data_IF_258123148212
#
_entry.id   IF_258123148212
#
_cell.length_a   1.000
_cell.length_b   1.000
_cell.length_c   1.000
_cell.angle_alpha   90.00
_cell.angle_beta   90.00
_cell.angle_gamma   90.00
#
_symmetry.space_group_name_H-M   'P 1'
#
loop_
_entity.id
_entity.type
_entity.pdbx_description
1 polymer ?
#
# COMPACT_ATOMS: atom_id res chain seq x y z
N UNK A 1 3.00 -1.83 -2.61
CA UNK A 1 3.81 -0.67 -3.75
C UNK A 1 4.12 -1.76 -4.91
N UNK A 2 4.63 -1.57 -5.91
CA UNK A 2 5.02 -2.38 -7.10
C UNK A 2 6.01 -1.20 -7.89
N UNK A 3 6.85 -1.75 -8.39
CA UNK A 3 7.83 -1.27 -9.05
C UNK A 3 7.20 -1.39 -10.13
N UNK A 4 6.89 -0.57 -11.64
CA UNK A 4 6.12 -0.19 -12.79
C UNK A 4 7.16 -0.27 -13.59
N UNK A 5 6.72 -1.20 -14.75
CA UNK A 5 7.98 -1.11 -15.54
C UNK A 5 9.42 -1.91 -15.28
N UNK A 6 9.65 -2.64 -14.61
CA UNK A 6 10.79 -3.42 -14.33
C UNK A 6 10.46 -4.90 -15.18
N UNK A 7 9.30 -5.28 -15.65
CA UNK A 7 9.56 -6.12 -16.49
C UNK A 7 9.56 -7.64 -15.31
N UNK A 8 9.96 -7.40 -14.24
CA UNK A 8 10.26 -8.31 -12.98
C UNK A 8 9.26 -8.47 -11.74
N UNK A 9 8.95 -9.08 -11.25
CA UNK A 9 8.37 -9.01 -9.85
C UNK A 9 8.83 -8.47 -8.32
N UNK A 10 10.00 -7.99 -8.83
CA UNK A 10 10.55 -7.88 -7.72
C UNK A 10 10.19 -6.62 -6.86
N UNK A 11 10.37 -6.21 -5.47
CA UNK A 11 9.40 -4.81 -4.81
C UNK A 11 8.13 -5.11 -4.76
N UNK A 12 6.94 -5.80 -5.15
CA UNK A 12 5.75 -6.44 -4.62
C UNK A 12 5.77 -6.62 -3.45
N UNK A 13 6.55 -6.20 -2.19
CA UNK A 13 6.71 -7.13 -1.32
C UNK A 13 5.63 -7.06 0.06
N UNK A 14 4.64 -5.87 0.26
CA UNK A 14 3.76 -4.97 0.89
C UNK A 14 2.44 -4.92 0.44
N UNK A 15 1.33 -6.05 0.69
CA UNK A 15 -0.02 -5.75 0.15
C UNK A 15 -0.90 -5.17 1.34
N UNK A 16 -1.10 -3.42 1.20
CA UNK A 16 -2.33 -3.30 1.98
C UNK A 16 -3.71 -2.79 0.94
N UNK A 17 -4.71 -4.10 1.66
CA UNK A 17 -6.00 -3.67 1.02
C UNK A 17 -7.02 -3.06 2.08
N UNK A 18 -7.59 -2.43 1.65
CA UNK A 18 -8.87 -2.25 2.40
C UNK A 18 -10.06 -2.68 2.26
N UNK A 19 -10.94 -3.10 2.71
CA UNK A 19 -12.41 -4.29 2.32
C UNK A 19 -13.17 -4.16 3.05
N UNK A 20 -14.48 -4.24 2.83
CA UNK A 20 -15.40 -4.40 4.18
C UNK A 20 -16.12 -5.48 3.95
N UNK A 21 -17.14 -6.37 5.14
CA UNK A 21 -18.24 -7.06 5.03
C UNK A 21 -17.37 -8.59 6.27
N UNK A 22 -17.71 -9.72 5.77
CA UNK A 22 -16.96 -10.69 6.30
C UNK A 22 -15.28 -10.66 6.42
N UNK A 23 -14.98 -11.05 7.25
CA UNK A 23 -13.00 -11.60 7.49
C UNK A 23 -12.56 -12.51 6.49
N UNK A 24 -11.68 -11.96 5.86
CA UNK A 24 -11.27 -13.10 4.61
C UNK A 24 -9.36 -13.03 4.58
N UNK A 25 -9.28 -13.86 4.33
CA UNK A 25 -7.73 -13.83 4.15
C UNK A 25 -7.51 -14.39 2.82
N UNK A 26 -7.98 -14.56 1.87
CA UNK A 26 -8.04 -14.93 0.69
C UNK A 26 -8.51 -13.68 -0.56
N UNK A 27 -7.68 -13.25 -1.57
CA UNK A 27 -8.44 -12.34 -2.59
C UNK A 27 -9.27 -12.73 -3.45
N UNK A 28 -10.28 -14.04 -3.32
CA UNK A 28 -11.03 -14.88 -3.79
C UNK A 28 -10.54 -15.29 -5.25
N UNK A 29 -11.37 -15.85 -6.18
CA UNK A 29 -11.15 -16.30 -7.36
C UNK A 29 -11.01 -15.43 -8.71
N UNK A 30 -10.69 -15.94 -9.57
CA UNK A 30 -10.63 -15.17 -11.23
C UNK A 30 -12.63 -15.15 -11.45
N UNK A 31 -12.62 -16.27 -10.74
CA UNK A 31 -14.23 -16.68 -11.04
C UNK A 31 -14.87 -16.02 -10.21
N UNK A 32 -14.91 -15.90 -9.08
CA UNK A 32 -15.45 -15.46 -7.56
C UNK A 32 -14.91 -14.52 -7.32
N UNK A 33 -14.52 -13.37 -7.75
CA UNK A 33 -13.80 -12.48 -6.80
C UNK A 33 -14.58 -11.98 -5.55
N UNK A 34 -16.00 -12.01 -5.33
CA UNK A 34 -16.25 -11.81 -4.09
C UNK A 34 -16.65 -12.93 -2.89
N UNK A 35 -16.18 -13.88 -3.03
CA UNK A 35 -15.43 -14.82 -2.23
C UNK A 35 -14.06 -14.34 -1.35
N UNK A 36 -13.68 -13.34 -1.27
CA UNK A 36 -12.62 -12.74 -1.10
C UNK A 36 -12.26 -11.38 -1.03
N UNK A 37 -10.99 -10.55 0.05
CA UNK A 37 -10.79 -9.49 0.23
C UNK A 37 -10.89 -8.46 -1.03
N UNK A 38 -10.50 -9.25 -2.71
CA UNK A 38 -10.20 -8.32 -3.43
C UNK A 38 -11.61 -7.46 -4.27
N UNK A 39 -11.12 -6.33 -5.17
CA UNK A 39 -12.24 -5.77 -5.54
C UNK A 39 -12.31 -5.57 -7.14
N UNK A 40 -13.45 -5.21 -7.60
CA UNK A 40 -13.64 -4.66 -8.74
C UNK A 40 -13.57 -3.08 -8.88
N UNK A 41 -13.18 -2.42 -9.76
CA UNK A 41 -12.78 -1.03 -10.06
C UNK A 41 -13.40 -0.84 -11.63
N UNK A 42 -13.44 0.44 -12.10
CA UNK A 42 -12.99 0.78 -13.61
C UNK A 42 -12.37 2.00 -13.37
N UNK A 43 -11.85 1.98 -14.64
CA UNK A 43 -10.89 3.24 -14.97
C UNK A 43 -11.33 4.38 -14.80
N UNK A 44 -13.33 4.46 -15.15
CA UNK A 44 -13.70 5.71 -14.66
C UNK A 44 -13.63 6.24 -13.07
N UNK A 45 -13.37 4.84 -12.04
CA UNK A 45 -13.43 5.59 -10.89
C UNK A 45 -11.72 5.74 -10.10
N UNK A 46 -11.20 5.71 -11.39
CA UNK A 46 -9.63 5.72 -11.49
C UNK A 46 -9.10 7.32 -11.71
N UNK A 47 -7.98 7.46 -10.49
CA UNK A 47 -7.06 9.46 -10.81
C UNK A 47 -5.51 8.44 -10.78
N UNK A 48 -4.99 8.56 -11.56
CA UNK A 48 -3.61 8.62 -11.66
C UNK A 48 -2.92 9.33 -12.17
N UNK A 49 -2.11 10.52 -11.22
CA UNK A 49 -1.12 11.48 -11.50
C UNK A 49 0.01 11.43 -10.63
N UNK A 50 1.36 12.02 -11.16
CA UNK A 50 2.35 11.66 -10.68
C UNK A 50 2.52 12.54 -8.97
N UNK A 51 2.46 11.82 -7.94
CA UNK A 51 2.18 11.89 -6.82
C UNK A 51 0.92 11.45 -5.78
N UNK A 52 -0.38 11.39 -6.57
CA UNK A 52 -1.70 11.19 -6.21
C UNK A 52 -1.82 10.01 -6.73
N UNK A 53 -2.66 8.95 -6.36
CA UNK A 53 -3.35 8.01 -6.57
C UNK A 53 -4.43 8.15 -5.72
N UNK A 54 -5.97 7.13 -6.76
CA UNK A 54 -7.30 7.32 -6.25
C UNK A 54 -7.75 6.52 -7.08
N UNK A 55 -8.80 5.39 -6.31
CA UNK A 55 -9.82 4.64 -6.83
C UNK A 55 -10.73 4.18 -6.14
N UNK A 56 -12.07 4.08 -6.47
CA UNK A 56 -13.09 3.24 -5.85
C UNK A 56 -13.04 1.86 -6.34
N UNK A 57 -13.14 0.90 -4.77
CA UNK A 57 -13.32 0.07 -4.95
C UNK A 57 -14.82 -0.39 -4.79
N UNK A 58 -15.21 -0.55 -5.86
CA UNK A 58 -16.53 -1.06 -5.85
C UNK A 58 -17.36 -1.92 -4.45
N UNK A 59 -16.63 -3.36 -5.06
CA UNK A 59 -17.38 -4.51 -4.15
C UNK A 59 -17.32 -3.84 -2.54
N UNK A 60 -16.53 -3.24 -2.24
CA UNK A 60 -16.13 -2.67 -0.94
C UNK A 60 -16.63 -1.68 -0.73
N UNK A 61 -17.66 -0.71 -1.90
CA UNK A 61 -17.60 1.09 -1.65
C UNK A 61 -16.77 1.52 -0.79
N UNK A 62 -15.76 1.32 -0.82
CA UNK A 62 -14.43 1.80 0.05
C UNK A 62 -13.57 3.21 -0.96
N UNK A 63 -13.40 4.10 -1.07
CA UNK A 63 -12.48 5.08 -1.45
C UNK A 63 -11.14 4.86 -0.83
N UNK A 64 -10.19 4.35 -2.00
CA UNK A 64 -8.52 4.20 -1.48
C UNK A 64 -8.09 6.11 -2.43
N UNK A 65 -7.12 6.50 -1.47
CA UNK A 65 -6.10 7.89 -1.69
C UNK A 65 -4.94 7.14 -1.02
N UNK A 66 -3.83 7.82 -1.90
CA UNK A 66 -2.77 7.21 -1.61
C UNK A 66 -1.48 8.51 -2.37
N UNK A 67 -0.42 8.84 -0.97
CA UNK A 67 0.26 9.45 -1.79
C UNK A 67 1.60 8.97 -0.87
N UNK A 68 2.91 9.33 -1.01
CA UNK A 68 4.39 9.25 -0.88
C UNK A 68 4.80 10.24 -0.86
N UNK A 69 5.43 10.34 0.29
CA UNK A 69 7.14 10.47 0.16
C UNK A 69 8.00 9.43 -0.25
N UNK A 70 9.53 9.88 -0.17
CA UNK A 70 10.66 9.38 -0.39
C UNK A 70 10.84 7.72 0.19
N UNK A 71 10.24 7.79 1.68
CA UNK A 71 10.32 6.39 2.25
C UNK A 71 8.93 5.97 3.01
N UNK A 72 7.90 6.94 2.97
CA UNK A 72 6.69 6.59 3.40
C UNK A 72 5.24 6.59 2.49
N UNK A 73 4.44 5.89 2.62
CA UNK A 73 3.45 5.86 1.54
C UNK A 73 2.08 6.04 3.19
N UNK A 74 1.45 7.15 2.44
CA UNK A 74 0.56 7.76 2.89
C UNK A 74 -0.89 7.38 2.49
N UNK A 75 -1.65 6.70 3.08
CA UNK A 75 -3.14 6.02 2.43
C UNK A 75 -4.56 6.63 3.34
N UNK A 76 -5.01 6.84 2.33
CA UNK A 76 -6.46 7.00 3.08
C UNK A 76 -7.51 6.33 2.50
N UNK A 77 -8.29 6.04 3.37
CA UNK A 77 -9.44 4.87 3.15
C UNK A 77 -11.05 5.88 3.69
N UNK A 78 -11.77 5.81 2.87
CA UNK A 78 -13.24 6.51 3.14
C UNK A 78 -14.07 4.75 2.43
N UNK A 79 -14.56 4.88 4.15
CA UNK A 79 -15.33 3.27 4.06
C UNK A 79 -16.87 3.54 4.22
N UNK A 80 -17.72 2.58 3.88
CA UNK A 80 -19.54 2.98 4.18
C UNK A 80 -19.50 3.28 5.46
N UNK A 81 -20.65 3.90 6.01
CA UNK A 81 -20.93 3.58 7.24
C UNK A 81 -21.80 1.76 7.65
N UNK A 82 -21.38 1.99 8.91
CA UNK A 82 -22.09 0.62 9.84
C UNK A 82 -21.49 -0.45 9.29
N UNK A 83 -20.96 -0.56 8.87
CA UNK A 83 -20.01 -1.97 8.09
C UNK A 83 -18.72 -2.47 8.89
N UNK A 84 -18.81 -3.84 9.05
CA UNK A 84 -17.45 -3.99 9.41
C UNK A 84 -16.31 -3.95 8.58
N UNK A 85 -15.27 -3.71 8.92
CA UNK A 85 -14.03 -2.64 7.96
C UNK A 85 -12.67 -3.43 8.22
N UNK A 86 -11.94 -3.75 7.68
CA UNK A 86 -10.88 -4.69 7.66
C UNK A 86 -9.40 -3.64 6.26
N UNK A 87 -8.27 -3.79 7.16
CA UNK A 87 -7.05 -3.46 6.18
C UNK A 87 -6.57 -5.11 6.18
N UNK A 88 -6.44 -5.27 5.11
CA UNK A 88 -5.59 -7.15 4.99
C UNK A 88 -4.20 -6.51 4.43
N UNK A 89 -3.18 -6.85 5.86
CA UNK A 89 -1.38 -7.17 5.02
C UNK A 89 -1.25 -8.42 5.33
N UNK A 90 -0.99 -8.37 3.93
CA UNK A 90 -0.44 -10.12 3.10
C UNK A 90 1.17 -9.91 3.05
N UNK A 91 1.60 -10.71 3.72
CA UNK A 91 2.81 -10.96 3.21
C UNK A 91 3.59 -12.02 2.90
N UNK A 92 2.82 -13.06 2.48
CA UNK A 92 2.76 -14.34 1.91
C UNK A 92 2.70 -14.13 0.56
N UNK A 93 1.35 -13.36 0.23
CA UNK A 93 1.20 -13.22 -1.57
C UNK A 93 2.70 -11.90 -2.16
N UNK A 94 3.12 -11.99 -2.92
CA UNK A 94 3.55 -11.31 -3.96
C UNK A 94 2.95 -10.77 -5.08
N UNK A 95 3.87 -10.04 -5.72
CA UNK A 95 3.32 -9.51 -7.50
C UNK A 95 4.16 -10.63 -8.38
N UNK A 96 3.63 -11.56 -8.77
CA UNK A 96 4.95 -12.36 -9.47
C UNK A 96 5.41 -13.63 -8.71
N UNK A 97 6.35 -14.02 -9.61
CA UNK A 97 7.34 -15.09 -8.92
C UNK A 97 8.23 -14.96 -7.82
N UNK A 98 8.24 -14.03 -6.81
CA UNK A 98 8.71 -13.71 -5.62
C UNK A 98 8.31 -14.77 -4.39
N UNK A 99 9.06 -15.00 -3.69
CA UNK A 99 8.92 -16.30 -2.94
C UNK A 99 9.17 -15.66 -1.69
N UNK A 100 8.29 -15.64 -0.55
CA UNK A 100 8.83 -15.20 0.79
C UNK A 100 9.96 -16.50 1.39
N UNK A 101 10.40 -16.24 2.25
CA UNK A 101 11.42 -16.81 2.79
C UNK A 101 11.16 -16.81 4.54
N UNK A 102 10.55 -15.55 5.18
CA UNK A 102 10.47 -15.13 6.20
C UNK A 102 9.74 -13.75 6.12
N UNK A 103 8.43 -13.98 7.02
CA UNK A 103 7.53 -13.12 7.06
C UNK A 103 7.43 -12.65 8.72
N UNK A 104 7.32 -11.36 9.16
CA UNK A 104 7.26 -11.36 10.54
C UNK A 104 6.08 -10.05 10.59
N UNK A 105 5.04 -10.02 11.35
CA UNK A 105 3.88 -9.19 11.88
C UNK A 105 3.90 -9.25 13.17
N UNK A 106 3.64 -7.79 14.12
CA UNK A 106 2.81 -7.55 15.05
C UNK A 106 2.48 -6.42 15.12
N UNK A 107 1.17 -6.71 16.18
CA UNK A 107 1.05 -5.15 16.70
C UNK A 107 1.40 -4.75 18.21
N UNK A 108 2.33 -3.74 17.97
CA UNK A 108 3.56 -2.63 18.83
C UNK A 108 2.43 -2.28 19.60
N UNK A 109 1.03 -1.16 19.39
CA UNK A 109 0.55 -0.99 20.28
C UNK A 109 -1.27 -0.78 19.55
N UNK A 110 -1.77 0.04 19.75
CA UNK A 110 -3.32 0.37 20.07
C UNK A 110 -3.32 0.91 18.16
N UNK A 111 -2.55 1.67 17.91
CA UNK A 111 -2.54 2.40 15.99
C UNK A 111 -1.29 1.91 15.82
N UNK A 112 -0.57 1.07 15.77
CA UNK A 112 0.98 0.75 15.13
C UNK A 112 0.81 -0.88 14.82
N UNK A 113 1.52 -0.99 13.90
CA UNK A 113 1.47 -2.53 13.58
C UNK A 113 3.17 -2.22 12.55
N UNK A 114 3.91 -3.79 13.03
CA UNK A 114 5.08 -3.01 12.65
C UNK A 114 5.36 -5.18 11.82
N UNK A 115 6.58 -4.82 11.20
CA UNK A 115 6.69 -6.43 10.36
C UNK A 115 7.53 -6.38 9.63
N UNK A 116 8.14 -7.54 8.67
CA UNK A 116 8.91 -7.35 7.85
C UNK A 116 8.61 -8.62 6.15
N UNK A 117 9.36 -8.42 5.67
CA UNK A 117 9.36 -9.62 4.76
C UNK A 117 10.14 -10.09 4.09
N UNK A 118 11.03 -10.73 3.95
CA UNK A 118 12.11 -11.71 3.31
C UNK A 118 11.65 -12.57 2.24
N UNK A 119 12.28 -12.20 1.21
CA UNK A 119 11.75 -12.92 0.24
C UNK A 119 13.17 -13.04 -1.07
N UNK A 120 12.75 -14.07 -1.95
CA UNK A 120 13.65 -14.81 -3.02
C UNK A 120 12.82 -14.75 -4.34
N UNK A 121 13.78 -14.01 -6.00
CA UNK A 121 13.10 -14.10 -6.63
C UNK A 121 14.26 -13.53 -7.93
N UNK A 122 13.72 -12.46 -8.11
CA UNK A 122 14.95 -12.19 -9.29
C UNK A 122 16.40 -11.62 -8.51
N UNK A 123 15.97 -10.88 -7.28
CA UNK A 123 16.80 -10.94 -6.03
C UNK A 123 16.52 -11.86 -5.49
N UNK A 124 18.13 -12.24 -4.75
CA UNK A 124 17.95 -13.84 -4.16
C UNK A 124 18.03 -13.24 -2.99
N UNK A 125 18.08 -12.11 -2.31
CA UNK A 125 17.83 -12.09 -1.11
C UNK A 125 17.32 -10.86 -1.27
N UNK A 126 15.94 -10.60 -1.20
CA UNK A 126 15.32 -9.27 -0.76
C UNK A 126 14.83 -9.21 0.65
N UNK A 127 14.91 -8.23 1.18
CA UNK A 127 14.39 -7.52 2.47
C UNK A 127 14.00 -6.27 2.69
N UNK A 128 12.63 -6.48 3.38
CA UNK A 128 12.07 -5.12 3.35
C UNK A 128 11.11 -5.52 4.72
N UNK A 129 11.82 -3.99 5.20
CA UNK A 129 11.24 -3.77 7.28
C UNK A 129 9.59 -2.64 6.86
N UNK A 130 8.84 -2.84 7.71
CA UNK A 130 7.57 -1.53 7.51
C UNK A 130 7.28 -1.39 8.83
N UNK A 131 7.17 -0.33 8.77
CA UNK A 131 6.04 0.11 9.86
C UNK A 131 4.94 0.82 9.49
N UNK A 132 3.32 0.88 10.37
CA UNK A 132 2.28 1.34 9.70
C UNK A 132 1.54 1.92 11.01
N UNK A 133 1.19 3.27 10.94
CA UNK A 133 1.06 3.89 11.98
C UNK A 133 -0.63 4.14 11.57
N UNK A 134 -2.06 3.95 11.96
CA UNK A 134 -3.20 4.17 11.85
C UNK A 134 -3.82 5.57 12.57
N UNK A 135 -4.40 6.21 11.86
CA UNK A 135 -4.96 7.54 12.74
C UNK A 135 -5.94 7.25 13.84
N UNK A 136 -6.75 5.83 13.86
CA UNK A 136 -7.69 5.41 14.64
C UNK A 136 -6.95 4.08 15.67
N UNK A 137 -7.22 3.98 16.32
CA UNK A 137 -7.13 2.09 17.09
C UNK A 137 -7.76 1.28 16.42
N UNK A 138 -6.86 0.18 16.36
CA UNK A 138 -7.05 -1.02 15.64
C UNK A 138 -6.98 -2.12 16.57
N UNK A 139 -7.47 -3.29 15.85
CA UNK A 139 -6.88 -4.97 16.57
C UNK A 139 -6.14 -5.54 15.16
N UNK A 140 -5.49 -6.51 15.95
CA UNK A 140 -5.15 -7.20 14.37
C UNK A 140 -5.15 -8.74 14.39
N UNK A 141 -6.06 -8.78 13.87
CA UNK A 141 -6.39 -10.76 13.47
C UNK A 141 -4.97 -11.55 12.77
N UNK A 142 -4.44 -12.13 13.15
CA UNK A 142 -2.87 -13.17 12.72
C UNK A 142 -3.39 -14.53 11.95
N UNK A 143 -2.88 -14.73 11.06
CA UNK A 143 -3.29 -15.97 10.23
C UNK A 143 -1.60 -16.24 9.80
N UNK A 144 -1.47 -17.81 10.10
CA UNK A 144 -0.89 -18.51 9.12
C UNK A 144 -1.25 -18.93 7.55
N UNK A 145 -1.50 -18.59 6.60
CA UNK A 145 -2.12 -18.02 5.36
C UNK A 145 -3.97 -17.81 5.86
N UNK A 146 -4.20 -18.75 5.79
CA UNK A 146 -5.85 -18.66 6.49
C UNK A 146 -6.23 -19.63 7.80
N UNK A 147 -5.54 -19.73 8.55
CA UNK A 147 -5.65 -20.33 9.56
C UNK A 147 -5.30 -19.38 10.77
N UNK A 148 -6.47 -19.04 11.57
CA UNK A 148 -6.15 -17.94 13.03
C UNK A 148 -5.26 -18.21 13.97
N UNK A 149 -4.29 -17.46 13.81
CA UNK A 149 -3.47 -17.65 15.33
C UNK A 149 -3.57 -16.43 16.52
N UNK A 150 -3.85 -17.02 17.61
CA UNK A 150 -3.96 -16.18 18.87
C UNK A 150 -2.54 -15.90 19.30
N UNK A 151 -2.76 -14.36 19.32
CA UNK A 151 -1.53 -13.52 19.92
C UNK A 151 -1.51 -11.93 18.94
N UNK A 152 -0.63 -11.36 19.70
CA UNK A 152 -0.38 -10.02 18.68
C UNK A 152 0.94 -10.64 17.19
N UNK A 153 1.78 -10.94 17.82
CA UNK A 153 3.13 -11.64 17.08
C UNK A 153 2.85 -12.94 16.08
N UNK A 154 3.40 -12.63 14.80
CA UNK A 154 3.32 -14.13 14.03
C UNK A 154 4.68 -13.94 13.39
N UNK A 155 5.25 -15.08 13.21
CA UNK A 155 6.66 -15.37 12.23
C UNK A 155 6.46 -16.79 11.97
N UNK A 156 6.92 -16.67 10.21
CA UNK A 156 6.76 -17.69 9.33
C UNK A 156 6.43 -17.72 7.87
N UNK A 157 6.72 -17.95 6.80
CA UNK A 157 7.14 -18.18 5.05
C UNK A 157 5.46 -17.61 5.23
N UNK A 158 4.36 -17.30 5.36
CA UNK A 158 2.68 -17.44 5.10
C UNK A 158 2.19 -16.43 5.82
N UNK A 159 2.60 -15.54 6.10
CA UNK A 159 1.87 -14.47 7.52
C UNK A 159 1.21 -13.62 6.73
N UNK A 160 -0.28 -13.62 7.32
CA UNK A 160 -1.13 -12.57 6.93
C UNK A 160 -1.57 -12.04 7.96
N UNK A 161 -2.33 -10.61 8.08
CA UNK A 161 -2.98 -9.89 8.93
C UNK A 161 -3.82 -9.16 8.33
N UNK A 162 -4.95 -9.37 9.24
CA UNK A 162 -6.19 -8.32 9.19
C UNK A 162 -6.37 -7.26 10.38
N UNK A 163 -6.13 -5.57 9.73
CA UNK A 163 -6.02 -4.97 11.03
C UNK A 163 -8.10 -4.75 10.68
N UNK A 164 -8.65 -4.97 12.23
CA UNK A 164 -9.79 -4.50 12.18
C UNK A 164 -10.08 -3.16 12.77
N UNK A 165 -10.92 -2.27 12.26
CA UNK A 165 -11.50 -0.96 12.45
C UNK A 165 -12.77 -0.96 13.00
N UNK A 166 -13.39 0.15 13.89
CA UNK A 166 -14.36 0.20 14.52
C UNK A 166 -15.33 0.61 13.52
N UNK A 167 -16.50 0.04 13.70
CA UNK A 167 -17.55 0.25 12.27
C UNK A 167 -17.83 1.68 12.03
N UNK A 168 -17.82 2.63 13.37
CA UNK A 168 -18.09 3.87 13.52
C UNK A 168 -17.50 4.67 12.45
N UNK A 169 -15.78 4.36 12.28
CA UNK A 169 -15.05 4.93 11.59
C UNK A 169 -15.50 5.07 10.29
N UNK A 170 -15.42 6.41 9.73
CA UNK A 170 -15.92 6.44 7.99
C UNK A 170 -14.70 6.98 7.62
N UNK A 171 -13.12 7.13 7.88
CA UNK A 171 -11.81 7.53 7.45
C UNK A 171 -11.05 7.06 8.39
N UNK A 172 -10.27 6.38 7.52
CA UNK A 172 -8.93 5.66 8.15
C UNK A 172 -7.88 6.39 7.36
N UNK A 173 -6.75 6.63 7.94
CA UNK A 173 -5.70 7.65 7.53
C UNK A 173 -4.47 6.30 7.86
N UNK A 174 -3.28 5.86 7.18
CA UNK A 174 -2.55 5.37 7.42
C UNK A 174 -1.14 5.68 6.78
N UNK A 175 -0.48 5.76 7.39
CA UNK A 175 1.31 5.80 7.34
C UNK A 175 1.99 4.95 7.05
N UNK A 176 2.42 4.17 5.77
CA UNK A 176 3.59 2.87 6.06
C UNK A 176 4.69 3.53 5.65
N UNK A 177 5.88 3.32 6.80
CA UNK A 177 7.28 3.58 6.76
C UNK A 177 7.71 2.67 6.06
N UNK A 178 8.48 2.56 5.06
CA UNK A 178 9.62 1.14 4.80
C UNK A 178 11.08 1.68 5.10
N UNK A 179 11.83 0.37 5.15
CA UNK A 179 13.73 0.24 5.28
C UNK A 179 14.03 -0.64 4.82
N UNK A 180 15.33 -1.16 4.11
CA UNK A 180 15.88 -2.01 3.99
C UNK A 180 16.57 -2.82 5.28
N UNK A 181 16.29 -1.68 6.60
CA UNK A 181 17.51 -1.98 7.25
C UNK A 181 16.84 -2.89 8.60
N UNK A 182 15.67 -1.90 9.20
CA UNK A 182 15.22 -2.39 10.03
C UNK A 182 13.35 -1.49 10.33
N UNK A 183 12.53 -2.23 11.65
CA UNK A 183 11.03 -1.82 11.61
C UNK A 183 11.40 -0.38 12.11
N UNK A 184 12.46 -0.20 13.23
CA UNK A 184 12.84 1.24 13.79
C UNK A 184 13.24 1.91 12.99
N UNK A 185 14.18 1.93 12.24
CA UNK A 185 14.34 2.83 10.89
C UNK A 185 13.24 2.83 10.03
N UNK A 186 12.27 1.95 9.87
CA UNK A 186 11.12 2.23 9.24
C UNK A 186 10.00 3.40 9.90
N UNK A 187 10.08 2.97 11.24
CA UNK A 187 9.05 3.72 12.08
C UNK A 187 10.07 5.55 12.40
N UNK A 188 11.30 5.12 12.40
CA UNK A 188 12.03 6.73 12.22
C UNK A 188 11.36 7.83 10.76
N UNK A 189 11.33 6.75 9.64
CA UNK A 189 11.10 7.52 8.47
C UNK A 189 9.55 8.19 8.51
N UNK A 190 8.88 7.38 8.85
CA UNK A 190 7.51 8.15 9.42
C UNK A 190 7.82 9.73 9.99
N UNK A 191 8.30 9.53 11.22
CA UNK A 191 8.42 11.09 11.81
C UNK A 191 9.45 11.69 11.21
N UNK A 192 9.98 11.44 10.57
CA UNK A 192 10.86 12.34 9.62
C UNK A 192 10.28 13.31 8.51
N UNK A 193 9.41 12.55 7.69
CA UNK A 193 9.01 12.84 6.67
C UNK A 193 7.61 13.22 6.69
N UNK A 194 6.54 12.41 7.37
CA UNK A 194 5.48 12.65 7.41
C UNK A 194 5.04 12.20 9.30
N UNK A 195 5.48 13.59 9.79
CA UNK A 195 4.98 13.77 10.80
C UNK A 195 3.53 14.15 11.45
N UNK A 196 2.99 14.81 10.88
CA UNK A 196 1.41 15.06 11.20
C UNK A 196 0.66 14.27 9.91
N UNK A 197 -1.00 14.36 10.33
CA UNK A 197 -2.14 13.50 9.47
C UNK A 197 -2.52 14.38 8.40
N UNK A 198 -1.64 15.66 7.72
CA UNK A 198 -1.89 16.40 6.70
C UNK A 198 -1.91 15.48 5.48
N UNK A 199 -2.89 14.88 4.89
CA UNK A 199 -2.91 14.52 3.38
C UNK A 199 -2.61 15.07 2.39
N UNK A 200 -3.39 16.33 2.95
CA UNK A 200 -3.17 16.75 1.22
C UNK A 200 -1.49 17.57 0.85
N UNK A 201 -0.92 18.35 2.37
CA UNK A 201 0.38 18.43 2.26
C UNK A 201 1.09 17.81 1.44
N UNK A 202 0.87 16.22 1.97
CA UNK A 202 2.08 15.38 1.69
C UNK A 202 1.87 15.18 -0.15
N UNK A 203 0.77 15.40 -0.70
CA UNK A 203 0.26 15.22 -2.15
C UNK A 203 0.71 16.56 -2.89
N UNK A 204 0.67 17.65 -2.29
CA UNK A 204 1.38 18.83 -3.08
C UNK A 204 3.06 18.83 -2.94
N UNK A 205 3.48 18.75 -1.71
CA UNK A 205 5.46 18.60 -1.88
C UNK A 205 5.23 17.21 -2.59
N UNK A 206 4.78 16.16 -2.77
CA UNK A 206 5.05 14.78 -3.91
C UNK A 206 5.11 15.38 -4.96
N UNK A 207 3.84 16.21 -5.37
CA UNK A 207 3.04 16.87 -6.75
C UNK A 207 4.34 18.08 -7.44
N UNK A 208 4.86 18.75 -6.35
CA UNK A 208 5.61 19.74 -6.35
C UNK A 208 7.25 19.00 -6.79
N UNK A 209 7.92 17.89 -6.35
CA UNK A 209 8.69 17.64 -6.10
C UNK A 209 8.88 16.86 -8.01
N UNK A 210 7.62 16.15 -8.21
CA UNK A 210 7.59 15.42 -9.57
C UNK A 210 7.62 16.56 -10.54
N UNK A 211 6.62 17.81 -10.70
CA UNK A 211 6.70 18.55 -11.12
C UNK A 211 7.91 19.53 -11.57
N UNK A 212 9.04 19.72 -10.67
CA UNK A 212 10.23 20.46 -10.47
C UNK A 212 11.02 18.87 -11.45
N UNK A 213 11.08 17.79 -11.66
CA UNK A 213 11.89 17.00 -12.12
C UNK A 213 11.17 17.05 -13.71
N UNK A 214 10.01 16.82 -14.08
CA UNK A 214 9.62 16.99 -15.11
C UNK A 214 9.20 18.04 -16.13
N UNK A 215 9.53 19.16 -15.55
CA UNK A 215 10.16 20.31 -16.06
C UNK A 215 11.53 20.73 -16.10
N UNK A 216 12.39 19.60 -15.99
CA UNK A 216 13.87 19.70 -16.90
C UNK A 216 14.10 19.88 -17.96
N UNK A 217 12.72 19.16 -18.83
CA UNK A 217 12.15 18.81 -19.86
C UNK A 217 10.97 20.08 -20.16
N UNK A 218 11.56 20.69 -21.00
CA UNK A 218 10.05 21.04 -21.74
C UNK A 218 9.90 21.31 -23.59
N UNK A 219 8.35 20.79 -23.93
CA UNK A 219 7.97 20.69 -24.92
C UNK A 219 6.94 21.85 -24.88
N UNK A 220 7.39 22.53 -26.01
CA UNK A 220 6.16 23.67 -26.92
C UNK A 220 5.30 22.73 -28.39
N UNK A 221 3.96 22.66 -27.88
CA UNK A 221 3.16 21.81 -28.78
C UNK A 221 1.76 21.98 -28.75
N UNK A 222 1.24 22.82 -29.54
CA UNK A 222 -0.33 22.85 -29.71
C UNK A 222 -1.22 21.25 -29.75
N UNK A 223 -0.55 20.20 -29.89
CA UNK A 223 -1.18 18.53 -29.89
C UNK A 223 -0.79 18.55 -28.65
N UNK A 224 -1.90 18.22 -27.71
CA UNK A 224 -2.17 17.93 -26.50
C UNK A 224 -1.74 16.38 -26.41
N UNK A 225 -2.12 15.21 -27.27
CA UNK A 225 -1.94 13.81 -27.04
C UNK A 225 -0.29 13.60 -27.17
N UNK A 226 0.56 14.63 -27.97
CA UNK A 226 2.02 14.28 -28.10
C UNK A 226 2.66 14.99 -26.63
N UNK A 227 1.91 16.29 -26.21
CA UNK A 227 2.51 16.85 -24.79
C UNK A 227 2.49 15.13 -23.85
N UNK A 228 1.11 15.07 -24.07
CA UNK A 228 0.55 13.62 -22.66
C UNK A 228 1.48 12.33 -22.96
N UNK A 229 1.95 12.03 -24.03
CA UNK A 229 2.63 10.50 -24.44
C UNK A 229 4.14 11.02 -23.86
N UNK A 230 5.08 12.63 -24.48
CA UNK A 230 5.79 13.06 -24.17
C UNK A 230 6.30 12.77 -22.47
N UNK A 231 5.28 13.34 -21.64
CA UNK A 231 5.54 13.74 -20.20
C UNK A 231 4.98 12.08 -19.77
N UNK A 232 4.23 11.48 -20.03
CA UNK A 232 4.15 10.05 -19.42
C UNK A 232 5.44 9.14 -20.00
N UNK A 233 6.01 9.01 -20.56
CA UNK A 233 6.90 8.22 -20.93
C UNK A 233 8.51 9.31 -20.21
N UNK A 234 8.66 10.31 -20.17
CA UNK A 234 9.61 11.23 -19.32
C UNK A 234 9.26 10.57 -17.66
N UNK A 235 7.67 10.44 -17.42
CA UNK A 235 7.88 10.25 -16.22
C UNK A 235 7.62 8.79 -15.80
N UNK A 236 7.85 7.46 -16.44
CA UNK A 236 8.19 6.47 -16.21
C UNK A 236 9.84 6.36 -16.74
N UNK A 237 10.07 7.02 -17.35
CA UNK A 237 11.56 6.79 -17.31
C UNK A 237 12.45 7.41 -16.02
N UNK A 238 11.93 8.33 -15.01
CA UNK A 238 12.35 8.91 -14.11
C UNK A 238 12.39 7.67 -12.73
N UNK A 239 11.59 6.71 -13.09
CA UNK A 239 11.33 5.77 -12.00
C UNK A 239 12.48 4.97 -11.86
N UNK A 240 13.22 4.64 -13.02
CA UNK A 240 15.08 4.01 -12.98
C UNK A 240 16.18 4.59 -12.14
N UNK A 241 15.93 6.00 -12.06
CA UNK A 241 17.04 6.71 -11.56
C UNK A 241 17.03 7.06 -10.24
#
# INVERSE_FOLDING_TARGET
MHLNGTGCSDTGDLLFMPYTGKMRTQPGTQDNPLSGYASYYSKSDETALPGYYGVVLKTHRTKVELTASDRVAFHRYTFPKNVEKYVMINLKDANGDDRPTDTYLEQVNDTTVSGYRCSSGWSKQQQIYFTAVFSEPIRLALFHDSIPVQGNVLQGIDVKGNVIVASDVERLDVKVGISPVSMENAAANIRQEIADWNFERVVDETTAKWNAELSKLQVSTTDTVAKRIFYTALYLSLIHI
#
